data_IF_988719239169
#
_entry.id   IF_988719239169
#
_cell.length_a   1.000
_cell.length_b   1.000
_cell.length_c   1.000
_cell.angle_alpha   90.00
_cell.angle_beta   90.00
_cell.angle_gamma   90.00
#
_symmetry.space_group_name_H-M   'P 1'
#
loop_
_entity.id
_entity.type
_entity.pdbx_description
1 polymer ?
#
# COMPACT_ATOMS: atom_id res chain seq x y z
N UNK A 1 -8.60 4.35 -22.12
CA UNK A 1 -7.32 3.97 -21.31
C UNK A 1 -7.75 5.09 -20.06
N UNK A 2 -7.00 4.70 -19.10
CA UNK A 2 -7.12 5.28 -18.13
C UNK A 2 -6.08 6.38 -17.93
N UNK A 3 -6.57 7.44 -17.21
CA UNK A 3 -5.42 7.91 -16.89
C UNK A 3 -4.76 8.17 -15.87
N UNK A 4 -6.04 8.31 -14.98
CA UNK A 4 -5.65 8.81 -13.02
C UNK A 4 -7.00 7.47 -12.44
N UNK A 5 -6.17 7.21 -11.33
CA UNK A 5 -7.23 6.40 -10.33
C UNK A 5 -7.37 7.31 -9.15
N UNK A 6 -8.52 7.72 -8.40
CA UNK A 6 -8.38 8.58 -7.47
C UNK A 6 -9.21 7.98 -6.18
N UNK A 7 -8.17 7.53 -5.07
CA UNK A 7 -8.58 6.73 -4.22
C UNK A 7 -9.89 7.83 -3.58
N UNK A 8 -10.74 7.38 -2.76
CA UNK A 8 -11.59 8.31 -2.38
C UNK A 8 -11.61 7.76 -0.14
N UNK A 9 -11.64 9.10 0.45
CA UNK A 9 -11.86 9.08 1.75
C UNK A 9 -10.16 8.79 1.91
N UNK A 10 -10.14 7.98 3.01
CA UNK A 10 -8.85 7.48 3.11
C UNK A 10 -8.25 6.03 2.81
N UNK A 11 -8.52 6.11 1.79
CA UNK A 11 -7.98 4.55 0.87
C UNK A 11 -6.96 5.00 0.19
N UNK A 12 -5.62 4.27 -0.01
CA UNK A 12 -4.89 4.51 -0.82
C UNK A 12 -4.73 3.35 -1.99
N UNK A 13 -3.92 3.83 -3.13
CA UNK A 13 -3.94 2.81 -3.91
C UNK A 13 -2.65 2.59 -3.81
N UNK A 14 -2.36 1.40 -4.10
CA UNK A 14 -1.04 0.57 -4.22
C UNK A 14 -0.85 -0.47 -5.60
N UNK A 15 0.44 -0.21 -5.80
CA UNK A 15 0.87 -0.80 -6.72
C UNK A 15 2.34 -1.93 -6.17
N UNK A 16 1.58 -3.22 -6.28
CA UNK A 16 2.56 -4.20 -5.79
C UNK A 16 3.95 -4.42 -6.19
N UNK A 17 4.93 -4.53 -5.36
CA UNK A 17 6.15 -4.94 -5.74
C UNK A 17 6.50 -6.25 -5.90
N UNK A 18 6.99 -6.74 -6.71
CA UNK A 18 7.77 -7.81 -6.92
C UNK A 18 8.69 -7.99 -6.52
N UNK A 19 8.87 -8.63 -5.18
CA UNK A 19 9.90 -9.32 -4.40
C UNK A 19 10.43 -10.36 -4.91
N UNK A 20 10.33 -11.32 -5.95
CA UNK A 20 11.00 -12.45 -6.46
C UNK A 20 12.29 -11.86 -6.48
N UNK A 21 12.75 -11.01 -7.22
CA UNK A 21 14.59 -10.35 -7.43
C UNK A 21 14.86 -10.42 -6.48
N UNK A 22 14.18 -9.88 -5.33
CA UNK A 22 15.22 -9.20 -4.20
C UNK A 22 15.37 -10.24 -3.61
N UNK A 23 14.85 -11.11 -3.52
CA UNK A 23 14.77 -11.46 -1.95
C UNK A 23 16.12 -12.40 -1.93
N UNK A 24 17.21 -11.64 -2.41
CA UNK A 24 17.92 -12.51 -1.37
C UNK A 24 18.22 -13.10 -0.24
N UNK A 25 18.51 -13.94 0.09
CA UNK A 25 19.18 -13.95 1.04
C UNK A 25 18.14 -13.70 1.95
N UNK A 26 17.06 -13.68 0.98
CA UNK A 26 15.89 -13.32 2.18
C UNK A 26 15.29 -14.51 2.56
N UNK A 27 15.04 -14.82 3.23
CA UNK A 27 14.42 -15.41 3.37
C UNK A 27 13.21 -15.94 3.04
N UNK A 28 13.33 -16.77 2.84
CA UNK A 28 12.24 -16.70 2.52
C UNK A 28 11.74 -17.39 3.85
N UNK A 29 11.50 -16.97 4.87
CA UNK A 29 10.70 -18.10 5.19
C UNK A 29 9.62 -18.02 5.20
N UNK A 30 9.79 -19.00 5.15
CA UNK A 30 8.64 -19.36 5.15
C UNK A 30 7.88 -19.05 5.34
N UNK A 31 7.27 -19.25 4.33
CA UNK A 31 5.90 -18.86 4.34
C UNK A 31 4.95 -18.93 5.43
N UNK A 32 5.12 -19.54 6.64
CA UNK A 32 4.54 -19.97 7.75
C UNK A 32 2.81 -19.61 7.46
N UNK A 33 2.37 -18.59 6.58
CA UNK A 33 1.17 -18.36 6.47
C UNK A 33 0.90 -17.94 5.22
N UNK A 34 -0.45 -17.71 5.59
CA UNK A 34 -1.06 -17.17 4.47
C UNK A 34 -1.11 -16.00 4.78
N UNK A 35 -1.13 -14.95 5.77
CA UNK A 35 -1.24 -14.02 6.14
C UNK A 35 0.13 -13.50 5.53
N UNK A 36 0.99 -13.10 5.11
CA UNK A 36 2.07 -12.81 5.06
C UNK A 36 2.16 -11.89 4.12
N UNK A 37 2.66 -10.43 4.84
CA UNK A 37 2.37 -9.13 4.16
C UNK A 37 2.86 -9.08 2.91
N UNK A 38 2.48 -8.18 2.09
CA UNK A 38 3.22 -7.93 1.51
C UNK A 38 3.64 -6.15 0.90
N UNK A 39 4.58 -6.12 0.13
CA UNK A 39 5.30 -4.80 -0.26
C UNK A 39 4.33 -4.00 -1.04
N UNK A 40 3.96 -2.97 -1.30
CA UNK A 40 3.82 -2.15 -2.43
C UNK A 40 4.50 -0.59 -2.40
N UNK A 41 3.99 -0.21 -3.63
CA UNK A 41 4.46 1.27 -3.52
C UNK A 41 3.21 2.10 -4.00
N UNK A 42 3.02 3.26 -2.56
CA UNK A 42 1.80 4.54 -3.02
C UNK A 42 1.67 4.77 -4.28
N UNK A 43 0.53 4.68 -4.72
CA UNK A 43 0.96 5.33 -6.12
C UNK A 43 0.04 6.79 -6.27
N UNK A 44 -1.53 6.57 -5.39
CA UNK A 44 -2.60 7.69 -5.12
C UNK A 44 -2.83 7.25 -3.78
N UNK A 45 -3.71 8.72 -3.23
CA UNK A 45 -4.14 8.75 -1.93
C UNK A 45 -5.06 9.82 -2.17
N UNK A 46 -6.10 9.16 -1.16
CA UNK A 46 -7.26 9.85 -1.06
C UNK A 46 -7.09 11.11 -0.24
N UNK A 47 -8.28 11.81 0.66
CA UNK A 47 -8.11 12.94 1.14
C UNK A 47 -8.12 12.99 2.14
N UNK A 48 -8.18 11.71 3.09
CA UNK A 48 -8.32 11.71 4.48
C UNK A 48 -9.85 11.79 4.73
N UNK A 49 -10.07 11.33 6.07
CA UNK A 49 -11.52 11.01 6.49
C UNK A 49 -11.44 11.86 7.65
N UNK A 50 -12.45 12.87 7.36
CA UNK A 50 -13.54 13.62 8.17
C UNK A 50 -12.84 12.76 9.90
N UNK A 51 -12.72 14.30 10.66
CA UNK A 51 -12.54 13.98 12.47
C UNK A 51 -14.06 13.88 12.87
N UNK A 52 -14.05 13.20 13.69
CA UNK A 52 -15.59 13.01 14.09
C UNK A 52 -15.68 13.97 15.21
N UNK A 53 -14.41 15.37 15.82
CA UNK A 53 -14.65 16.00 16.66
C UNK A 53 -14.32 17.23 16.07
N UNK A 54 -13.96 17.27 15.14
CA UNK A 54 -13.84 18.48 14.39
C UNK A 54 -14.51 18.51 12.99
N UNK A 55 -13.86 19.69 12.56
CA UNK A 55 -14.11 20.27 11.01
C UNK A 55 -12.84 19.36 9.78
N UNK A 56 -11.95 19.43 10.90
CA UNK A 56 -11.01 19.32 10.16
C UNK A 56 -10.50 17.92 9.07
N UNK A 57 -9.85 17.52 8.33
CA UNK A 57 -9.95 16.62 7.71
C UNK A 57 -8.70 16.07 8.27
N UNK A 58 -8.75 14.56 8.44
CA UNK A 58 -7.24 13.83 9.03
C UNK A 58 -6.64 13.51 7.80
N UNK A 59 -5.73 13.98 7.16
CA UNK A 59 -5.10 13.43 5.95
C UNK A 59 -4.47 12.05 6.23
N UNK A 60 -4.13 11.48 5.23
CA UNK A 60 -3.71 10.07 5.21
C UNK A 60 -2.30 10.32 5.44
N UNK A 61 -1.75 9.24 5.96
CA UNK A 61 -0.60 8.99 6.67
C UNK A 61 0.33 8.42 5.90
N UNK A 62 0.37 8.51 4.59
CA UNK A 62 1.49 7.99 4.06
C UNK A 62 1.30 9.01 2.81
N UNK A 63 2.35 8.98 1.72
CA UNK A 63 2.82 9.72 0.60
C UNK A 63 2.70 9.06 -0.43
N UNK A 64 2.35 9.30 -2.07
CA UNK A 64 2.56 8.84 -3.01
C UNK A 64 3.86 8.51 -2.78
N UNK A 65 4.50 7.65 -3.12
CA UNK A 65 6.16 7.22 -3.78
C UNK A 65 6.55 6.07 -2.53
N UNK A 66 5.78 6.25 -1.30
CA UNK A 66 6.08 5.39 0.12
C UNK A 66 5.79 4.15 -0.63
N UNK A 67 7.26 3.00 0.29
CA UNK A 67 6.62 1.82 -0.08
C UNK A 67 6.28 1.08 1.34
N UNK A 68 5.18 0.41 1.60
CA UNK A 68 5.21 -0.13 2.83
C UNK A 68 4.44 -1.09 2.69
N UNK A 69 4.07 -1.86 3.45
CA UNK A 69 4.03 -2.74 3.82
C UNK A 69 2.60 -3.35 4.13
N UNK A 70 1.66 -3.57 3.73
CA UNK A 70 0.38 -3.92 3.77
C UNK A 70 -0.27 -5.37 4.20
N UNK A 71 -1.27 -5.62 4.93
CA UNK A 71 -1.50 -6.88 5.35
C UNK A 71 -2.50 -7.36 4.40
N UNK A 72 -2.04 -8.97 4.08
CA UNK A 72 -2.93 -9.52 3.06
C UNK A 72 -4.39 -9.41 3.44
N UNK A 73 -5.00 -9.20 4.73
CA UNK A 73 -6.56 -9.35 5.06
C UNK A 73 -6.39 -8.26 5.36
N UNK A 74 -7.49 -7.89 4.52
CA UNK A 74 -8.10 -6.11 4.49
C UNK A 74 -7.71 -5.70 3.84
N UNK A 75 -7.14 -6.26 2.20
CA UNK A 75 -6.73 -5.41 1.16
C UNK A 75 -7.26 -6.04 0.36
N UNK A 76 -7.86 -5.15 -0.50
CA UNK A 76 -8.48 -5.60 -1.45
C UNK A 76 -7.76 -5.25 -2.44
N UNK A 77 -7.53 -6.60 -3.55
CA UNK A 77 -6.68 -6.39 -4.58
C UNK A 77 -7.81 -6.11 -6.07
N UNK A 78 -7.17 -5.55 -7.15
CA UNK A 78 -8.37 -5.66 -8.08
C UNK A 78 -7.36 -5.42 -9.24
N UNK A 79 -7.44 -5.45 -10.55
CA UNK A 79 -6.90 -5.13 -11.57
C UNK A 79 -7.95 -4.70 -12.40
N UNK A 80 -7.23 -3.29 -13.17
CA UNK A 80 -7.48 -2.51 -13.75
C UNK A 80 -6.63 -2.41 -14.82
N UNK A 81 -7.30 -2.21 -16.19
CA UNK A 81 -6.56 -2.51 -17.46
C UNK A 81 -5.36 -3.64 -17.51
N UNK A 82 -5.41 -4.36 -16.98
CA UNK A 82 -4.36 -5.24 -17.23
C UNK A 82 -3.19 -4.98 -15.79
N UNK A 83 -3.66 -4.02 -15.05
CA UNK A 83 -2.38 -4.08 -14.28
C UNK A 83 -2.86 -4.36 -12.52
N UNK A 84 -2.26 -4.58 -11.72
CA UNK A 84 -2.97 -5.29 -10.42
C UNK A 84 -2.44 -3.98 -9.68
N UNK A 85 -3.87 -4.01 -8.68
CA UNK A 85 -3.35 -2.99 -7.75
C UNK A 85 -4.10 -3.34 -6.48
N UNK A 86 -3.39 -2.89 -5.41
CA UNK A 86 -4.28 -2.76 -4.38
C UNK A 86 -5.01 -1.59 -3.61
N UNK A 87 -6.12 -1.95 -3.27
CA UNK A 87 -6.76 -0.68 -2.47
C UNK A 87 -6.75 -1.19 -1.21
N UNK A 88 -6.68 -0.53 0.20
CA UNK A 88 -6.68 -0.45 1.28
C UNK A 88 -6.73 1.09 2.02
N UNK A 89 -7.52 1.27 2.93
CA UNK A 89 -7.09 2.63 3.90
C UNK A 89 -6.22 2.80 4.69
N UNK A 90 -5.83 3.63 4.91
CA UNK A 90 -4.39 4.20 5.43
C UNK A 90 -4.43 3.56 6.61
N UNK A 91 -5.14 3.50 8.02
CA UNK A 91 -5.22 2.60 9.01
C UNK A 91 -4.59 1.33 8.81
N UNK A 92 -5.06 0.67 7.52
CA UNK A 92 -4.59 -0.47 7.88
C UNK A 92 -3.23 -1.16 7.51
N UNK A 93 -2.15 0.33 7.09
CA UNK A 93 -1.31 -0.17 6.41
C UNK A 93 -0.25 -0.15 7.59
N UNK A 94 0.72 -1.30 7.55
CA UNK A 94 1.45 -1.81 9.04
C UNK A 94 2.61 -0.93 8.85
N UNK A 95 3.67 -0.57 7.84
CA UNK A 95 4.34 0.62 8.01
C UNK A 95 4.80 0.62 6.56
N UNK A 96 5.76 1.66 6.76
CA UNK A 96 6.39 2.14 5.86
C UNK A 96 8.04 1.84 5.68
N UNK A 97 8.36 1.32 4.86
CA UNK A 97 9.85 0.76 4.93
C UNK A 97 10.48 2.27 3.67
N UNK A 98 12.18 2.21 4.65
CA UNK A 98 12.34 2.88 3.89
C UNK A 98 13.72 1.70 3.94
N UNK A 99 14.32 1.36 2.72
CA UNK A 99 15.45 0.92 1.93
C UNK A 99 16.57 1.61 1.94
N UNK A 100 17.88 1.44 2.68
CA UNK A 100 19.00 2.00 2.74
C UNK A 100 19.56 2.04 0.88
N UNK A 101 19.82 3.14 0.64
CA UNK A 101 20.76 3.16 -0.09
C UNK A 101 22.21 2.73 -0.07
N UNK A 102 22.47 2.11 -0.86
CA UNK A 102 23.53 1.55 -1.37
C UNK A 102 24.16 2.27 -1.96
N UNK A 103 25.18 2.92 -1.64
CA UNK A 103 26.10 3.72 -2.28
C UNK A 103 27.05 2.87 -2.89
#
# INVERSE_FOLDING_TARGET
>A
MIKHIYPLGDRVLIKPIDQGERRHGAILIADLGQERPELGEVVAIGEGRQSEFSDNIMKVNVKVGDIVLIPKIGTIRTEIEGEEYYLTQDKEILAIVDFEKED
#
